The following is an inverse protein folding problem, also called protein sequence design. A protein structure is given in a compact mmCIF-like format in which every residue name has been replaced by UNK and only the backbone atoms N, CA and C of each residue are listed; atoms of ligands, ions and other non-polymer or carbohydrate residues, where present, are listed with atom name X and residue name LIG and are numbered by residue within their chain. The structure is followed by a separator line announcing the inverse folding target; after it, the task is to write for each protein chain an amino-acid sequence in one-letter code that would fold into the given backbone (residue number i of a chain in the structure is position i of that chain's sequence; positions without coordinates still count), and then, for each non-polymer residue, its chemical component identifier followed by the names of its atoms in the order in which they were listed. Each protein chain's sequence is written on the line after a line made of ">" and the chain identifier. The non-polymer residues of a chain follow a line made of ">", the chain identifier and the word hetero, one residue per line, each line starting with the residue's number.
data_IF_632762512246
#
_entry.id   IF_632762512246
#
_cell.length_a   1.000
_cell.length_b   1.000
_cell.length_c   1.000
_cell.angle_alpha   90.00
_cell.angle_beta   90.00
_cell.angle_gamma   90.00
#
_symmetry.space_group_name_H-M   'P 1'
#
loop_
_entity.id
_entity.type
_entity.pdbx_description
1 polymer ?
#
# COMPACT_ATOMS: atom_id res chain seq x y z
N UNK A 1 7.71 25.03 -0.26
CA UNK A 1 6.95 24.20 -0.35
C UNK A 1 7.54 23.06 0.06
N UNK A 2 6.79 22.01 0.48
CA UNK A 2 7.84 20.65 0.37
C UNK A 2 7.62 19.43 -0.33
N UNK A 3 8.13 19.01 -1.30
CA UNK A 3 7.79 17.91 -2.09
C UNK A 3 8.18 16.30 -1.25
N UNK A 4 6.61 15.98 -1.34
CA UNK A 4 6.34 14.69 -1.03
C UNK A 4 6.20 13.91 -1.70
N UNK A 5 6.54 12.67 -2.05
CA UNK A 5 7.02 11.36 -3.32
C UNK A 5 6.06 10.43 -2.47
N UNK A 6 4.95 10.15 -3.31
CA UNK A 6 3.66 8.76 -2.82
C UNK A 6 4.18 7.36 -2.98
N UNK A 7 4.97 6.66 -2.69
CA UNK A 7 5.37 5.53 -3.20
C UNK A 7 5.01 4.14 -3.84
N UNK A 8 3.86 4.64 -4.27
CA UNK A 8 2.99 3.96 -5.03
C UNK A 8 2.35 4.30 -6.36
N UNK A 9 2.29 3.32 -7.27
CA UNK A 9 1.81 3.54 -8.64
C UNK A 9 0.17 3.43 -8.42
N UNK A 10 -0.41 2.82 -7.48
CA UNK A 10 -2.23 3.02 -7.42
C UNK A 10 -2.73 4.34 -7.20
N UNK A 11 -3.37 4.81 -8.58
CA UNK A 11 -3.72 6.33 -8.77
C UNK A 11 -5.25 6.19 -7.40
N UNK A 12 -5.64 5.18 -7.11
CA UNK A 12 -6.87 5.59 -6.28
C UNK A 12 -5.96 5.99 -4.75
N UNK A 13 -4.97 5.37 -4.48
CA UNK A 13 -3.94 5.79 -3.32
C UNK A 13 -3.57 7.25 -3.39
N UNK A 14 -3.04 7.36 -4.13
CA UNK A 14 -2.44 8.92 -4.79
C UNK A 14 -3.40 9.83 -4.53
N UNK A 15 -4.22 9.58 -4.75
CA UNK A 15 -5.35 10.44 -5.25
C UNK A 15 -6.19 11.08 -3.85
N UNK A 16 -6.65 9.62 -2.58
CA UNK A 16 -6.71 9.62 -1.70
C UNK A 16 -6.33 10.44 -0.65
N UNK A 17 -4.77 10.26 -0.42
CA UNK A 17 -3.33 10.80 0.22
C UNK A 17 -3.45 12.04 -0.29
N UNK A 18 -3.40 12.68 -1.53
CA UNK A 18 -3.37 13.82 -2.03
C UNK A 18 -4.75 14.90 -1.35
N UNK A 19 -5.50 14.06 -1.64
CA UNK A 19 -6.70 14.99 -0.93
C UNK A 19 -6.57 14.92 0.47
N UNK A 20 -6.35 14.24 1.38
CA UNK A 20 -5.86 14.14 2.74
C UNK A 20 -4.94 15.30 3.09
N UNK A 21 -3.92 15.37 2.33
CA UNK A 21 -2.85 16.20 2.57
C UNK A 21 -3.36 17.40 2.19
N UNK A 22 -4.36 17.94 1.34
CA UNK A 22 -5.03 19.22 0.74
C UNK A 22 -5.34 19.75 2.21
N UNK A 23 -6.15 19.11 3.04
CA UNK A 23 -7.00 19.85 4.19
C UNK A 23 -5.86 20.06 5.06
N UNK A 24 -5.01 19.45 5.48
CA UNK A 24 -3.74 19.63 6.47
C UNK A 24 -3.31 21.44 6.04
N UNK A 25 -2.93 21.74 4.10
CA UNK A 25 -2.83 22.64 3.67
C UNK A 25 -4.00 24.11 3.84
N UNK A 26 -4.32 23.67 4.54
CA UNK A 26 -6.05 24.89 4.54
C UNK A 26 -5.97 25.03 6.37
N UNK A 27 -5.31 24.44 6.32
CA UNK A 27 -4.82 25.18 8.35
C UNK A 27 -3.97 26.56 8.14
N UNK A 28 -4.92 27.41 8.76
CA UNK A 28 -3.63 29.06 8.70
C UNK A 28 -2.44 29.16 9.62
N UNK A 29 -2.51 28.21 10.23
CA UNK A 29 -1.19 27.69 11.16
C UNK A 29 -0.40 26.52 10.56
N UNK A 30 -0.92 26.12 9.42
CA UNK A 30 0.39 25.45 8.83
C UNK A 30 1.19 26.49 8.23
N UNK A 31 2.88 26.33 8.63
CA UNK A 31 3.96 27.09 8.31
C UNK A 31 4.17 26.70 6.66
N UNK A 32 4.10 25.87 6.48
CA UNK A 32 4.91 25.43 5.05
C UNK A 32 3.53 24.65 4.21
N UNK A 33 3.47 24.57 2.64
CA UNK A 33 2.63 23.60 1.80
C UNK A 33 3.39 22.38 1.53
N UNK A 34 2.52 20.99 1.71
CA UNK A 34 3.35 20.25 0.71
C UNK A 34 2.59 19.83 -0.38
N UNK A 35 3.59 19.77 -1.13
CA UNK A 35 3.33 18.91 -2.93
C UNK A 35 3.58 17.87 -2.73
N UNK A 36 2.45 16.96 -3.44
CA UNK A 36 2.44 15.47 -3.40
C UNK A 36 2.58 15.12 -5.12
N UNK A 37 3.63 14.44 -5.08
CA UNK A 37 4.34 13.68 -6.13
C UNK A 37 3.78 12.35 -6.36
N UNK A 38 3.90 11.61 -7.70
CA UNK A 38 3.63 10.47 -7.53
C UNK A 38 5.11 9.84 -7.78
N UNK A 39 5.31 8.77 -7.13
CA UNK A 39 6.76 7.70 -7.72
C UNK A 39 6.95 7.25 -9.44
N UNK A 40 5.56 7.46 -9.84
CA UNK A 40 5.57 7.52 -11.64
C UNK A 40 6.36 8.64 -12.37
N UNK A 41 6.06 9.75 -11.48
CA UNK A 41 6.68 10.94 -12.64
C UNK A 41 8.41 10.99 -12.41
N UNK A 42 9.24 9.85 -11.56
CA UNK A 42 10.34 9.48 -11.65
C UNK A 42 10.82 7.92 -12.64
N UNK A 43 12.09 8.02 -13.13
CA UNK A 43 12.46 6.75 -13.94
C UNK A 43 12.90 5.75 -12.83
N UNK A 44 12.04 5.45 -11.47
CA UNK A 44 12.43 4.06 -10.48
C UNK A 44 11.87 3.06 -10.93
N UNK A 45 12.02 2.13 -11.10
CA UNK A 45 11.66 0.13 -11.33
C UNK A 45 10.65 0.75 -10.71
N UNK A 46 10.07 -0.68 -9.90
CA UNK A 46 8.98 -1.07 -8.85
C UNK A 46 9.72 -1.88 -7.83
N UNK A 47 9.51 -1.31 -6.50
CA UNK A 47 10.48 -1.97 -5.61
C UNK A 47 9.56 -3.57 -5.04
N UNK A 48 10.97 -4.02 -4.41
CA UNK A 48 11.04 -5.50 -4.60
C UNK A 48 10.13 -5.42 -3.02
N UNK A 49 8.93 -6.32 -2.91
CA UNK A 49 8.39 -6.33 -1.62
C UNK A 49 8.98 -7.67 -0.70
N UNK A 50 10.41 -7.23 -0.46
CA UNK A 50 11.00 -8.49 0.52
C UNK A 50 10.61 -9.29 1.83
N UNK A 51 10.21 -8.06 2.41
CA UNK A 51 9.38 -7.54 3.85
C UNK A 51 8.92 -8.73 4.33
N UNK A 52 8.68 -9.48 5.36
CA UNK A 52 8.19 -10.20 6.18
C UNK A 52 6.93 -9.50 6.50
N UNK A 53 6.68 -8.16 6.98
CA UNK A 53 5.53 -7.53 7.79
C UNK A 53 5.39 -6.25 6.42
N UNK A 54 3.75 -5.89 6.87
CA UNK A 54 3.62 -4.76 6.19
C UNK A 54 4.45 -3.54 6.26
N UNK A 55 4.69 -3.34 7.77
CA UNK A 55 5.64 -2.09 8.13
C UNK A 55 6.86 -2.32 7.54
N UNK A 56 7.54 -3.21 7.13
CA UNK A 56 8.79 -3.76 6.40
C UNK A 56 8.09 -3.20 5.32
N UNK A 57 7.66 -3.89 4.59
CA UNK A 57 7.21 -3.28 2.75
C UNK A 57 7.39 -2.01 3.12
N UNK A 58 6.40 -1.48 3.46
CA UNK A 58 5.90 -0.21 3.73
C UNK A 58 7.50 0.80 3.75
N UNK A 59 7.82 0.54 4.36
CA UNK A 59 9.18 1.54 4.66
C UNK A 59 10.19 0.77 3.60
N UNK A 60 10.36 -0.43 3.13
CA UNK A 60 11.09 -0.46 2.39
C UNK A 60 11.04 0.61 0.73
N UNK A 61 9.67 0.23 0.19
CA UNK A 61 9.05 1.11 -0.73
C UNK A 61 9.40 2.60 -0.35
N UNK A 62 9.02 3.24 0.89
CA UNK A 62 9.84 4.84 1.47
C UNK A 62 11.15 5.03 1.16
N UNK A 63 11.74 4.01 1.66
CA UNK A 63 13.23 4.28 1.91
C UNK A 63 13.62 4.25 0.39
N UNK A 64 13.45 3.28 -0.46
CA UNK A 64 13.86 3.19 -2.13
C UNK A 64 13.57 4.71 -2.66
N UNK A 65 12.55 4.77 -2.59
CA UNK A 65 11.90 5.71 -3.11
C UNK A 65 12.67 7.16 -3.06
N UNK A 66 12.59 7.40 -1.53
CA UNK A 66 13.49 8.37 -0.89
C UNK A 66 15.10 8.52 -1.40
N UNK A 67 15.71 7.50 -1.32
CA UNK A 67 16.84 7.63 -1.62
C UNK A 67 17.35 7.61 -3.43
N UNK A 68 16.34 7.38 -4.18
CA UNK A 68 16.34 7.37 -5.59
C UNK A 68 15.84 8.68 -6.20
N UNK A 69 15.12 9.75 -5.17
CA UNK A 69 14.58 10.78 -5.80
C UNK A 69 14.98 11.95 -4.84
N UNK A 70 15.89 11.92 -4.16
CA UNK A 70 16.14 12.88 -2.91
C UNK A 70 15.13 13.49 -2.13
N UNK A 71 14.32 13.14 -2.24
CA UNK A 71 12.71 13.71 -1.55
C UNK A 71 12.63 12.87 -0.42
N UNK A 72 11.49 13.37 0.58
CA UNK A 72 10.73 13.14 1.16
C UNK A 72 10.07 12.26 0.78
N UNK A 73 9.61 10.87 1.06
CA UNK A 73 8.94 9.72 0.59
C UNK A 73 7.97 9.11 1.29
N UNK A 74 6.74 8.79 1.23
CA UNK A 74 5.35 8.07 2.39
C UNK A 74 5.38 6.95 0.97
N UNK A 75 4.93 5.73 2.17
CA UNK A 75 4.56 4.48 1.25
C UNK A 75 3.66 4.10 2.47
N UNK A 76 2.45 2.91 1.69
CA UNK A 76 1.47 2.57 2.49
C UNK A 76 1.82 0.69 2.00
N UNK A 77 1.71 -0.46 2.91
CA UNK A 77 1.49 -1.63 2.32
C UNK A 77 0.08 -2.30 2.68
N UNK A 78 -0.70 -2.87 2.41
CA UNK A 78 -1.77 -3.11 3.10
C UNK A 78 -2.30 -4.35 2.11
N UNK A 79 -2.91 -5.18 2.67
CA UNK A 79 -3.58 -6.02 3.24
C UNK A 79 -4.70 -6.92 3.70
N UNK A 80 -5.29 -8.18 3.27
CA UNK A 80 -6.65 -8.96 4.23
C UNK A 80 -5.98 -9.50 4.86
N UNK A 81 -5.91 -9.71 6.10
CA UNK A 81 -5.62 -11.02 7.22
C UNK A 81 -7.14 -11.46 7.50
N UNK A 82 -7.14 -12.87 7.28
CA UNK A 82 -8.15 -13.71 7.70
C UNK A 82 -7.84 -14.33 8.46
N UNK A 83 -8.15 -14.52 9.81
CA UNK A 83 -8.23 -15.49 11.02
C UNK A 83 -7.75 -16.63 10.95
N UNK A 84 -9.24 -17.39 10.16
CA UNK A 84 -9.10 -18.75 9.79
C UNK A 84 -8.00 -19.16 8.91
N UNK A 85 -7.41 -18.17 8.19
CA UNK A 85 -6.45 -18.90 7.57
C UNK A 85 -5.31 -18.16 8.18
N UNK A 86 -4.97 -18.06 9.52
CA UNK A 86 -3.75 -17.45 9.94
C UNK A 86 -3.01 -16.34 9.42
N UNK A 87 -4.02 -15.30 9.70
CA UNK A 87 -3.18 -14.05 8.55
C UNK A 87 -3.41 -14.21 7.52
N UNK A 88 -3.50 -15.11 6.55
CA UNK A 88 -3.11 -15.69 4.75
C UNK A 88 -4.76 -14.58 4.72
N UNK A 89 -4.46 -13.88 2.96
CA UNK A 89 -3.51 -13.86 2.60
C UNK A 89 -2.29 -12.86 2.89
N UNK A 90 -2.38 -11.83 3.74
CA UNK A 90 -1.79 -11.14 4.34
C UNK A 90 -0.79 -9.94 3.14
N UNK A 91 0.46 -9.61 3.53
CA UNK A 91 1.59 -9.46 2.29
C UNK A 91 1.46 -9.65 1.14
N UNK A 92 1.09 -10.85 0.93
CA UNK A 92 0.48 -11.73 -0.43
C UNK A 92 -0.34 -11.53 -1.10
N UNK A 93 -1.83 -10.32 -0.40
CA UNK A 93 -2.51 -9.84 -0.85
C UNK A 93 -2.54 -9.99 -2.45
N UNK A 94 -2.39 -8.95 -2.58
CA UNK A 94 -2.59 -8.65 -4.16
C UNK A 94 -2.04 -9.26 -5.38
N UNK A 95 -1.43 -10.59 -4.84
CA UNK A 95 -0.30 -11.81 -5.88
C UNK A 95 -0.88 -13.11 -4.84
N UNK A 96 -2.04 -13.17 -4.02
CA UNK A 96 -2.51 -14.39 -3.43
C UNK A 96 -2.94 -15.35 -4.55
N UNK A 97 -3.26 -15.50 -5.81
CA UNK A 97 -3.39 -16.29 -6.84
C UNK A 97 -1.87 -16.50 -7.31
N UNK A 98 -1.16 -16.18 -7.44
CA UNK A 98 0.34 -16.22 -7.88
C UNK A 98 0.24 -14.99 -9.20
N UNK A 99 -0.45 -14.58 -9.73
CA UNK A 99 -0.24 -13.35 -10.44
C UNK A 99 -0.55 -12.14 -9.60
N UNK A 100 0.04 -11.19 -10.04
CA UNK A 100 0.21 -9.80 -9.16
C UNK A 100 -1.39 -9.16 -10.04
N UNK A 101 -2.02 -8.45 -9.27
CA UNK A 101 -3.45 -7.71 -9.62
C UNK A 101 -4.78 -8.48 -9.89
N UNK A 102 -4.35 -9.84 -9.68
CA UNK A 102 -5.72 -10.52 -10.39
C UNK A 102 -6.33 -10.22 -9.24
N UNK A 103 -7.42 -9.41 -9.33
CA UNK A 103 -8.63 -9.48 -8.29
C UNK A 103 -9.61 -10.92 -7.89
N UNK A 104 -10.18 -11.20 -8.90
CA UNK A 104 -10.90 -11.99 -9.02
C UNK A 104 -10.45 -13.63 -8.88
N UNK A 105 -9.16 -13.58 -9.24
CA UNK A 105 -8.35 -15.07 -8.73
C UNK A 105 -8.10 -15.15 -7.45
N UNK A 106 -7.56 -13.81 -7.13
CA UNK A 106 -7.11 -13.86 -5.34
C UNK A 106 -8.67 -13.80 -4.88
N UNK A 107 -9.58 -13.33 -5.17
CA UNK A 107 -10.71 -13.61 -4.54
C UNK A 107 -11.75 -14.96 -4.14
N UNK A 108 -11.91 -15.65 -5.54
CA UNK A 108 -11.99 -17.18 -5.86
C UNK A 108 -10.97 -18.48 -4.91
N UNK A 109 -9.72 -17.63 -4.67
CA UNK A 109 -8.95 -18.74 -4.13
C UNK A 109 -9.71 -18.20 -2.53
N UNK A 110 -9.42 -17.06 -2.14
CA UNK A 110 -10.00 -17.37 -0.54
C UNK A 110 -11.02 -17.96 -0.66
N UNK A 111 -11.94 -17.60 -1.14
CA UNK A 111 -13.40 -18.15 -1.07
C UNK A 111 -13.40 -19.64 -1.25
N UNK A 112 -12.56 -20.19 -1.69
CA UNK A 112 -12.08 -21.39 -1.91
C UNK A 112 -11.65 -22.57 -0.66
N UNK A 113 -10.49 -21.66 -0.40
CA UNK A 113 -9.61 -21.68 0.94
C UNK A 113 -11.15 -21.40 2.16
N UNK A 114 -11.43 -20.85 2.05
CA UNK A 114 -12.57 -20.72 3.43
C UNK A 114 -13.52 -21.37 2.80
N UNK A 115 -14.27 -22.37 2.28
CA UNK A 115 -15.03 -23.75 1.97
C UNK A 115 -14.31 -24.86 2.92
N UNK A 116 -15.15 -25.63 2.76
CA UNK A 116 -15.53 -26.89 3.86
C UNK A 116 -15.37 -26.58 5.70
N UNK A 117 -16.25 -26.30 6.03
CA UNK A 117 -16.30 -25.79 7.59
C UNK A 117 -15.92 -25.37 8.61
N UNK A 118 -15.14 -24.27 7.69
CA UNK A 118 -14.14 -23.22 8.98
C UNK A 118 -15.77 -22.34 8.93
N UNK A 119 -15.88 -21.86 10.32
CA UNK A 119 -16.90 -20.93 10.54
C UNK A 119 -16.99 -20.00 10.98
N UNK A 120 -15.44 -19.42 11.48
CA UNK A 120 -14.87 -17.67 11.45
C UNK A 120 -14.51 -17.29 10.30
N UNK A 121 -15.04 -16.23 10.25
CA UNK A 121 -14.94 -15.85 9.00
C UNK A 121 -14.29 -13.88 9.47
N UNK A 122 -13.97 -14.16 10.65
CA UNK A 122 -13.27 -12.97 10.83
C UNK A 122 -11.96 -12.26 9.83
N UNK A 123 -11.91 -11.08 9.82
CA UNK A 123 -10.82 -10.58 8.72
C UNK A 123 -10.66 -8.99 9.06
N UNK A 124 -9.59 -8.66 8.92
CA UNK A 124 -9.42 -7.41 8.62
C UNK A 124 -8.55 -6.85 7.43
N UNK A 125 -8.24 -5.82 6.94
CA UNK A 125 -7.59 -4.90 6.13
C UNK A 125 -6.58 -4.42 7.35
N UNK A 126 -5.38 -4.75 7.06
CA UNK A 126 -4.12 -3.91 7.23
C UNK A 126 -3.20 -2.98 6.59
#
# INVERSE_FOLDING_TARGET
>A
MTDLVIATRNKGKIAEIARILRFENSDPAATQAIEVRSVAEFDIDDVDETGSTFEENALLKALTVARATGYAALADDSGLSVDALGGAPGIYSARYSGVHGDDAANIEKLLNELSNGRLDRSARFV
#
